data_IF_732312160857
#
_entry.id   IF_732312160857
#
_cell.length_a   1.000
_cell.length_b   1.000
_cell.length_c   1.000
_cell.angle_alpha   90.00
_cell.angle_beta   90.00
_cell.angle_gamma   90.00
#
_symmetry.space_group_name_H-M   'P 1'
#
loop_
_entity.id
_entity.type
_entity.pdbx_description
1 polymer ?
#
# COMPACT_ATOMS: atom_id res chain seq x y z
N UNK A 1 6.57 -1.89 0.60
CA UNK A 1 5.90 -0.98 0.10
C UNK A 1 6.95 -0.53 -1.20
N UNK A 2 5.99 -0.45 -2.32
CA UNK A 2 6.40 0.26 -3.06
C UNK A 2 5.81 1.12 -3.82
N UNK A 3 6.21 2.22 -4.99
CA UNK A 3 5.43 3.02 -5.18
C UNK A 3 5.00 2.81 -6.63
N UNK A 4 4.08 3.16 -6.61
CA UNK A 4 3.25 3.33 -8.32
C UNK A 4 4.66 4.01 -9.04
N UNK A 5 4.83 3.06 -10.13
CA UNK A 5 5.94 3.33 -11.30
C UNK A 5 7.64 3.35 -10.95
N UNK A 6 7.80 2.64 -9.81
CA UNK A 6 9.25 2.36 -9.69
C UNK A 6 9.54 0.85 -10.34
N UNK A 7 8.72 -0.09 -11.16
CA UNK A 7 8.86 -0.95 -11.87
C UNK A 7 9.38 -0.69 -12.90
N UNK A 8 10.28 -1.23 -14.11
CA UNK A 8 10.32 -1.01 -15.15
C UNK A 8 9.35 -2.21 -15.78
N UNK A 9 8.94 -3.49 -15.10
CA UNK A 9 8.23 -4.20 -16.07
C UNK A 9 7.14 -4.90 -14.69
N UNK A 10 6.18 -3.84 -14.30
CA UNK A 10 5.55 -3.94 -13.50
C UNK A 10 4.12 -5.05 -13.55
N UNK A 11 4.14 -5.71 -14.47
CA UNK A 11 3.30 -6.76 -15.03
C UNK A 11 3.51 -8.17 -14.55
N UNK A 12 5.11 -7.79 -14.21
CA UNK A 12 5.47 -9.47 -13.21
C UNK A 12 5.63 -9.29 -12.17
N UNK A 13 4.64 -8.53 -11.45
CA UNK A 13 4.41 -8.53 -10.06
C UNK A 13 2.95 -7.48 -9.66
N UNK A 14 2.38 -9.24 -9.75
CA UNK A 14 0.41 -8.46 -9.48
C UNK A 14 0.72 -7.94 -7.62
N UNK A 15 -0.08 -6.73 -7.47
CA UNK A 15 -0.39 -6.16 -6.36
C UNK A 15 -1.07 -7.34 -5.23
N UNK A 16 -0.77 -7.27 -3.70
CA UNK A 16 -1.46 -8.10 -3.05
C UNK A 16 -2.63 -7.75 -2.05
N UNK A 17 -1.87 -6.08 -1.97
CA UNK A 17 -3.40 -6.01 -1.01
C UNK A 17 -2.89 -4.04 -1.06
N UNK A 18 -3.98 -2.87 -0.84
CA UNK A 18 -3.80 -1.87 -0.51
C UNK A 18 -3.57 -1.72 0.50
N UNK A 19 -1.92 -0.94 0.99
CA UNK A 19 -1.84 -0.67 2.58
C UNK A 19 -2.04 0.79 2.56
N UNK A 20 -1.85 1.12 3.92
CA UNK A 20 -2.91 2.70 3.96
C UNK A 20 -3.79 3.55 3.44
N UNK A 21 -4.69 2.28 3.43
CA UNK A 21 -6.33 2.69 2.67
C UNK A 21 -6.62 3.42 3.38
N UNK A 22 -6.81 4.11 4.86
CA UNK A 22 -6.93 5.24 5.30
C UNK A 22 -6.65 6.44 4.51
N UNK A 23 -5.37 6.65 4.06
CA UNK A 23 -5.21 7.99 3.46
C UNK A 23 -4.80 7.99 1.94
N UNK A 24 -6.06 6.88 1.78
CA UNK A 24 -6.25 7.19 0.32
C UNK A 24 -7.73 8.37 -0.23
N UNK A 25 -6.92 8.85 -1.22
CA UNK A 25 -7.86 9.71 -1.95
C UNK A 25 -8.73 9.93 -2.28
N UNK A 26 -10.41 10.78 -1.72
CA UNK A 26 -11.67 10.06 -1.92
C UNK A 26 -11.95 10.07 -3.15
N UNK A 27 -11.24 10.29 -4.17
CA UNK A 27 -11.91 10.33 -5.32
C UNK A 27 -11.31 9.46 -6.14
N UNK A 28 -10.04 8.34 -5.75
CA UNK A 28 -9.57 7.34 -6.54
C UNK A 28 -10.45 5.98 -6.61
N UNK A 29 -11.09 5.59 -7.61
CA UNK A 29 -11.42 4.42 -7.70
C UNK A 29 -10.53 3.57 -7.76
N UNK A 30 -10.27 1.84 -6.90
CA UNK A 30 -10.07 0.85 -7.23
C UNK A 30 -11.11 -0.15 -7.73
N UNK A 31 -10.99 -0.75 -8.80
CA UNK A 31 -12.11 -1.60 -9.49
C UNK A 31 -11.32 -2.81 -9.09
N UNK A 32 -10.93 -3.68 -8.02
CA UNK A 32 -10.09 -5.14 -7.51
C UNK A 32 -10.94 -5.64 -6.42
N UNK A 33 -10.69 -6.67 -6.30
CA UNK A 33 -11.11 -7.06 -4.90
C UNK A 33 -9.84 -7.34 -4.10
N UNK A 34 -9.07 -6.73 -3.90
CA UNK A 34 -7.79 -6.89 -3.25
C UNK A 34 -8.03 -6.57 -1.79
N UNK A 35 -7.29 -6.96 -0.76
CA UNK A 35 -7.54 -6.73 0.89
C UNK A 35 -7.03 -5.25 0.75
N UNK A 36 -7.96 -4.37 1.46
CA UNK A 36 -8.18 -2.97 2.19
C UNK A 36 -7.38 -2.90 3.59
N UNK A 37 -6.51 -2.58 3.73
CA UNK A 37 -5.85 -2.14 5.21
C UNK A 37 -5.39 -1.05 5.46
N UNK A 38 -6.07 -0.31 6.59
CA UNK A 38 -5.83 1.08 7.10
C UNK A 38 -4.10 1.59 7.31
N UNK A 39 -3.25 0.64 7.84
CA UNK A 39 -2.23 0.91 8.24
C UNK A 39 -1.03 -0.24 7.36
N UNK A 40 0.15 -0.37 7.80
CA UNK A 40 1.12 -1.82 6.88
C UNK A 40 -0.16 -2.81 7.28
N UNK A 41 0.06 -3.63 5.92
CA UNK A 41 -0.15 -5.17 5.14
C UNK A 41 0.72 -6.02 5.92
N UNK A 42 1.25 -5.96 6.23
CA UNK A 42 2.78 -6.63 7.26
C UNK A 42 3.36 -6.48 8.03
N UNK A 43 3.72 -6.96 9.21
CA UNK A 43 4.46 -6.96 10.52
C UNK A 43 5.66 -5.94 10.59
N UNK A 44 6.03 -4.93 11.26
CA UNK A 44 6.81 -4.10 10.98
C UNK A 44 7.52 -3.85 12.65
N UNK A 45 9.20 -3.50 12.48
CA UNK A 45 9.70 -3.48 13.76
C UNK A 45 9.20 -2.13 14.49
N UNK A 46 8.70 -2.40 15.45
CA UNK A 46 8.15 -1.29 16.19
C UNK A 46 9.73 -0.09 16.13
N UNK A 47 10.95 -0.62 16.14
CA UNK A 47 11.98 0.37 16.65
C UNK A 47 12.67 1.12 15.85
N UNK A 48 11.25 0.92 14.01
CA UNK A 48 11.54 2.01 13.35
C UNK A 48 10.52 2.73 12.81
N UNK A 49 9.68 3.02 13.41
CA UNK A 49 7.99 3.45 13.47
C UNK A 49 7.59 3.19 12.16
N UNK A 50 6.63 4.07 12.70
CA UNK A 50 5.36 4.43 10.73
C UNK A 50 5.59 5.86 10.47
N UNK A 51 5.65 5.41 9.18
CA UNK A 51 6.08 7.18 8.37
C UNK A 51 4.64 8.16 8.50
N UNK A 52 3.29 7.11 8.75
CA UNK A 52 1.83 7.63 9.18
C UNK A 52 1.62 8.23 10.30
N UNK A 53 2.59 8.15 11.34
CA UNK A 53 2.65 8.41 13.14
C UNK A 53 3.89 9.57 12.83
N UNK A 54 4.50 10.02 11.59
CA UNK A 54 4.90 11.63 11.42
C UNK A 54 4.36 12.77 10.17
#
# INVERSE_FOLDING_TARGET
>A
YVTIGFFDHPERFAPQAHAYWDMKLPWVEFRDDLPRVGRYSRRRDPAVGNPADR
#
